data_IF_303114676187
#
_entry.id   IF_303114676187
#
_cell.length_a   1.000
_cell.length_b   1.000
_cell.length_c   1.000
_cell.angle_alpha   90.00
_cell.angle_beta   90.00
_cell.angle_gamma   90.00
#
_symmetry.space_group_name_H-M   'P 1'
#
loop_
_entity.id
_entity.type
_entity.pdbx_description
1 polymer ?
#
# COMPACT_ATOMS: atom_id res chain seq x y z
N UNK A 1 -43.19 -15.97 -6.62
CA UNK A 1 -42.38 -14.41 -6.75
C UNK A 1 -41.21 -14.29 -6.78
N UNK A 2 -41.19 -14.49 -8.30
CA UNK A 2 -39.59 -14.48 -8.54
C UNK A 2 -39.48 -12.99 -8.39
N UNK A 3 -38.89 -12.27 -7.63
CA UNK A 3 -38.23 -10.79 -7.76
C UNK A 3 -37.44 -10.76 -8.45
N UNK A 4 -37.69 -10.35 -9.69
CA UNK A 4 -36.80 -9.62 -10.79
C UNK A 4 -35.70 -8.55 -10.51
N UNK A 5 -34.77 -8.66 -9.44
CA UNK A 5 -33.54 -8.01 -9.40
C UNK A 5 -32.83 -7.43 -10.43
N UNK A 6 -33.79 -6.71 -11.16
CA UNK A 6 -33.36 -5.91 -12.53
C UNK A 6 -32.36 -4.51 -11.69
N UNK A 7 -31.79 -4.66 -11.22
CA UNK A 7 -30.81 -3.35 -10.76
C UNK A 7 -29.36 -3.35 -11.52
N UNK A 8 -29.46 -2.64 -12.86
CA UNK A 8 -28.73 -2.42 -13.33
C UNK A 8 -28.54 -0.98 -12.83
N UNK A 9 -27.79 -1.54 -11.32
CA UNK A 9 -26.60 -0.14 -11.35
C UNK A 9 -25.66 0.12 -11.56
N UNK A 10 -26.55 1.50 -12.50
CA UNK A 10 -25.07 2.37 -13.43
C UNK A 10 -24.45 2.61 -12.17
N UNK A 11 -23.32 2.28 -12.48
CA UNK A 11 -22.13 2.85 -11.40
C UNK A 11 -21.79 4.09 -11.46
N UNK A 12 -22.41 5.33 -10.74
CA UNK A 12 -22.12 6.45 -10.85
C UNK A 12 -20.73 6.76 -10.90
N UNK A 13 -20.63 7.66 -11.86
CA UNK A 13 -18.68 7.56 -11.64
C UNK A 13 -18.73 9.33 -10.39
N UNK A 14 -17.72 8.67 -9.65
CA UNK A 14 -17.16 9.10 -8.34
C UNK A 14 -17.06 10.85 -8.97
N UNK A 15 -17.89 11.58 -7.73
CA UNK A 15 -17.26 13.07 -8.19
C UNK A 15 -15.98 13.47 -7.66
N UNK A 16 -14.84 14.38 -8.91
CA UNK A 16 -13.34 14.37 -8.62
C UNK A 16 -13.03 14.53 -7.65
N UNK A 17 -13.99 15.71 -6.59
CA UNK A 17 -13.85 16.22 -5.29
C UNK A 17 -13.46 15.09 -3.99
N UNK A 18 -14.43 14.37 -4.62
CA UNK A 18 -14.44 13.08 -3.73
C UNK A 18 -13.52 11.91 -3.88
N UNK A 19 -13.26 12.00 -5.11
CA UNK A 19 -11.59 11.51 -5.59
C UNK A 19 -10.55 11.83 -4.86
N UNK A 20 -10.18 13.20 -5.44
CA UNK A 20 -9.39 13.51 -4.46
C UNK A 20 -9.00 13.69 -3.29
N UNK A 21 -10.38 13.24 -1.98
CA UNK A 21 -9.97 13.54 -0.67
C UNK A 21 -9.76 11.67 -0.60
N UNK A 22 -10.40 10.98 -0.81
CA UNK A 22 -10.11 9.62 -0.91
C UNK A 22 -8.78 8.95 -1.33
N UNK A 23 -8.24 9.87 -2.45
CA UNK A 23 -6.70 9.14 -2.88
C UNK A 23 -5.80 10.71 -1.96
N UNK A 24 -6.26 11.57 -1.99
CA UNK A 24 -5.12 12.81 -1.99
C UNK A 24 -5.26 12.71 -0.10
N UNK A 25 -6.06 12.10 0.94
CA UNK A 25 -5.55 12.26 1.90
C UNK A 25 -4.87 10.87 2.42
N UNK A 26 -4.81 10.07 2.12
CA UNK A 26 -3.70 8.66 2.61
C UNK A 26 -2.71 8.93 1.85
N UNK A 27 -2.51 9.26 0.42
CA UNK A 27 -1.34 10.04 0.27
C UNK A 27 -0.67 11.01 1.23
N UNK A 28 -1.31 11.97 1.13
CA UNK A 28 -0.74 13.56 2.23
C UNK A 28 -0.35 12.43 3.67
N UNK A 29 -1.15 11.27 4.28
CA UNK A 29 -0.94 10.85 5.29
C UNK A 29 0.24 9.89 5.12
N UNK A 30 0.72 9.23 4.35
CA UNK A 30 1.57 8.27 3.85
C UNK A 30 2.61 9.40 3.80
N UNK A 31 2.59 10.53 2.70
CA UNK A 31 3.91 11.22 3.10
C UNK A 31 4.29 11.87 4.35
N UNK A 32 3.44 12.71 4.74
CA UNK A 32 3.76 12.86 6.58
C UNK A 32 4.37 12.11 7.55
N UNK A 33 3.73 10.21 7.41
CA UNK A 33 4.18 9.40 8.29
C UNK A 33 5.61 9.14 7.96
N UNK A 34 6.17 9.00 6.23
CA UNK A 34 7.64 8.58 5.85
C UNK A 34 8.10 9.97 6.43
N UNK A 35 8.13 11.59 6.24
CA UNK A 35 9.16 12.61 6.19
C UNK A 35 8.83 13.03 7.96
N UNK A 36 7.93 12.68 8.38
CA UNK A 36 7.90 13.31 9.93
C UNK A 36 7.79 12.06 10.77
N UNK A 37 6.81 11.05 10.57
CA UNK A 37 6.08 9.86 12.04
C UNK A 37 7.76 9.16 11.71
N UNK A 38 8.26 8.54 10.82
CA UNK A 38 9.35 7.77 11.16
C UNK A 38 10.40 8.26 11.71
N UNK A 39 10.61 9.77 11.46
CA UNK A 39 11.86 10.39 12.03
C UNK A 39 11.81 10.72 13.60
N UNK A 40 10.70 10.99 13.62
CA UNK A 40 10.45 11.18 14.96
C UNK A 40 10.19 9.57 15.67
N UNK A 41 10.12 8.73 15.53
CA UNK A 41 9.40 7.14 15.93
C UNK A 41 11.14 7.00 16.37
N UNK A 42 12.09 7.25 15.44
CA UNK A 42 13.44 6.78 15.46
C UNK A 42 14.38 7.61 16.60
N UNK A 43 13.93 9.01 16.96
CA UNK A 43 14.86 10.02 17.96
C UNK A 43 14.09 9.06 19.33
N UNK A 44 12.97 8.45 19.19
CA UNK A 44 12.31 8.20 20.47
C UNK A 44 12.65 6.41 20.73
N UNK A 45 13.77 5.73 20.15
CA UNK A 45 14.47 4.82 20.02
C UNK A 45 13.73 3.85 19.68
N UNK A 46 12.44 4.32 18.82
CA UNK A 46 12.14 2.70 18.24
C UNK A 46 12.48 2.75 17.24
N UNK A 47 12.63 1.13 16.74
CA UNK A 47 13.57 0.63 15.28
C UNK A 47 12.68 1.24 14.08
N UNK A 48 13.72 0.96 13.07
CA UNK A 48 12.81 1.81 11.92
C UNK A 48 11.89 0.60 11.38
N UNK A 49 12.10 -0.83 11.44
CA UNK A 49 11.21 -1.55 11.35
C UNK A 49 9.88 -1.95 11.55
N UNK A 50 9.82 -1.17 13.06
CA UNK A 50 8.51 -1.38 13.59
C UNK A 50 7.68 -0.18 13.68
N UNK A 51 8.81 1.30 13.24
CA UNK A 51 8.27 2.70 12.82
C UNK A 51 7.59 2.15 11.20
N UNK A 52 8.19 1.80 10.47
CA UNK A 52 7.61 1.17 9.38
C UNK A 52 6.10 0.87 9.40
N UNK A 53 6.44 -0.58 10.26
CA UNK A 53 5.06 -1.12 10.32
C UNK A 53 3.83 -0.69 11.47
N UNK A 54 4.26 0.39 12.04
CA UNK A 54 3.31 1.45 12.20
C UNK A 54 2.46 2.10 11.53
N UNK A 55 3.25 2.66 10.62
CA UNK A 55 3.02 3.21 8.91
C UNK A 55 2.25 2.74 7.98
N UNK A 56 2.31 1.22 8.30
CA UNK A 56 1.73 0.48 6.95
C UNK A 56 0.16 0.14 7.85
N UNK A 57 0.00 0.23 8.93
CA UNK A 57 -1.42 0.19 9.24
C UNK A 57 -2.28 1.04 8.85
N UNK A 58 -2.34 1.97 8.67
CA UNK A 58 -3.69 2.50 7.45
C UNK A 58 -3.84 1.30 6.51
N UNK A 59 -3.44 0.44 5.67
CA UNK A 59 -3.40 -0.23 5.16
C UNK A 59 -4.57 -1.03 5.67
N UNK A 60 -4.54 -1.55 6.88
CA UNK A 60 -5.41 -2.51 7.69
C UNK A 60 -6.94 -1.99 7.74
N UNK A 61 -6.88 -0.45 8.31
CA UNK A 61 -8.29 0.61 8.24
C UNK A 61 -8.67 0.06 7.03
N UNK A 62 -8.03 0.07 5.90
CA UNK A 62 -8.86 0.34 4.77
C UNK A 62 -9.43 -1.28 4.33
N UNK A 63 -8.80 -2.17 5.31
CA UNK A 63 -9.53 -3.38 5.08
C UNK A 63 -10.87 -3.27 5.64
N UNK A 64 -10.48 -2.97 6.92
CA UNK A 64 -11.74 -2.74 7.93
C UNK A 64 -12.86 -2.11 7.17
N UNK A 65 -12.77 -0.16 6.71
CA UNK A 65 -13.30 0.17 5.99
C UNK A 65 -13.85 -0.24 4.80
N UNK A 66 -13.34 -1.04 4.10
CA UNK A 66 -14.36 -1.52 2.92
C UNK A 66 -15.18 -2.73 3.30
N UNK A 67 -14.64 -3.46 4.64
CA UNK A 67 -15.74 -4.36 5.15
C UNK A 67 -16.82 -3.96 5.67
N UNK A 68 -16.60 -3.17 6.10
CA UNK A 68 -17.78 -2.46 6.76
C UNK A 68 -18.83 -1.83 5.76
N UNK A 69 -18.06 -0.82 5.00
CA UNK A 69 -19.43 -0.66 3.47
C UNK A 69 -19.56 -1.51 3.05
N UNK A 70 -19.15 -2.56 2.56
CA UNK A 70 -19.57 -3.69 1.99
C UNK A 70 -20.92 -4.28 2.78
N UNK A 71 -20.86 -4.19 3.86
CA UNK A 71 -22.05 -4.44 4.68
C UNK A 71 -23.71 -3.73 4.68
N UNK A 72 -22.98 -2.00 4.82
CA UNK A 72 -23.68 -1.08 4.41
C UNK A 72 -24.24 -1.09 3.46
N UNK A 73 -23.77 -1.53 2.52
CA UNK A 73 -24.57 -1.72 0.89
C UNK A 73 -25.42 -2.61 0.84
N UNK A 74 -25.63 -3.63 2.27
CA UNK A 74 -26.66 -4.57 2.54
C UNK A 74 -26.26 -6.01 1.89
N UNK A 75 -24.88 -6.22 1.39
CA UNK A 75 -24.42 -7.60 1.24
C UNK A 75 -24.33 -8.54 1.99
N UNK A 76 -24.82 -10.17 1.92
CA UNK A 76 -24.67 -10.80 3.16
C UNK A 76 -23.19 -11.27 3.24
N UNK A 77 -22.62 -12.24 4.28
CA UNK A 77 -21.32 -12.72 3.90
C UNK A 77 -21.10 -13.82 2.83
N UNK A 78 -22.30 -14.12 2.59
CA UNK A 78 -22.12 -15.23 1.66
C UNK A 78 -21.13 -15.00 0.02
N UNK A 79 -20.19 -16.31 0.33
CA UNK A 79 -18.67 -16.40 -0.62
C UNK A 79 -18.96 -15.80 -2.09
N UNK A 80 -20.91 -16.34 -2.81
CA UNK A 80 -20.84 -15.74 -3.89
C UNK A 80 -20.63 -14.11 -3.75
N UNK A 81 -21.61 -13.58 -2.80
CA UNK A 81 -21.69 -11.97 -2.63
C UNK A 81 -20.45 -11.48 -2.49
N UNK A 82 -19.69 -11.65 -2.36
CA UNK A 82 -18.25 -11.21 -1.30
C UNK A 82 -17.13 -11.28 -2.68
N UNK A 83 -16.65 -12.51 -3.77
CA UNK A 83 -16.31 -12.71 -4.97
C UNK A 83 -16.68 -11.84 -5.79
N UNK A 84 -18.09 -11.55 -5.93
CA UNK A 84 -19.05 -10.50 -6.96
C UNK A 84 -18.42 -9.17 -6.85
N UNK A 85 -18.86 -8.46 -5.20
CA UNK A 85 -18.43 -7.55 -4.88
C UNK A 85 -17.16 -6.80 -5.10
N UNK A 86 -16.41 -7.92 -4.72
CA UNK A 86 -14.39 -7.46 -4.58
C UNK A 86 -14.11 -7.84 -6.10
N UNK A 87 -15.08 -8.18 -7.17
CA UNK A 87 -14.62 -9.11 -8.34
C UNK A 87 -13.10 -10.07 -8.12
N UNK A 88 -13.51 -10.59 -7.48
CA UNK A 88 -12.41 -12.11 -7.00
C UNK A 88 -12.63 -13.07 -8.14
N UNK A 89 -12.07 -13.14 -9.47
CA UNK A 89 -11.75 -14.15 -10.17
C UNK A 89 -11.05 -15.25 -10.24
N UNK A 90 -10.91 -16.28 -10.49
CA UNK A 90 -9.67 -17.19 -10.57
C UNK A 90 -8.95 -16.44 -11.90
N UNK A 91 -7.71 -16.79 -11.41
CA UNK A 91 -6.66 -16.06 -12.61
C UNK A 91 -6.33 -17.18 -13.14
N UNK A 92 -6.43 -17.14 -14.61
CA UNK A 92 -6.06 -18.43 -15.85
C UNK A 92 -4.62 -18.31 -16.01
N UNK A 93 -3.99 -19.19 -16.54
CA UNK A 93 -2.85 -19.60 -17.01
C UNK A 93 -2.51 -18.71 -17.74
N UNK A 94 -3.09 -18.00 -18.73
CA UNK A 94 -2.79 -16.69 -19.71
C UNK A 94 -2.50 -15.27 -18.89
N UNK A 95 -3.53 -15.05 -17.69
CA UNK A 95 -3.56 -13.85 -16.75
C UNK A 95 -1.84 -13.87 -16.04
N UNK A 96 -1.40 -14.81 -15.87
CA UNK A 96 -0.23 -14.68 -15.04
C UNK A 96 0.90 -14.36 -16.16
N UNK A 97 0.99 -14.46 -17.44
CA UNK A 97 1.92 -14.23 -18.19
C UNK A 97 1.35 -12.12 -17.75
N UNK A 98 0.44 -11.81 -18.41
CA UNK A 98 0.46 -10.61 -17.90
C UNK A 98 0.61 -9.89 -16.32
N UNK A 99 0.72 -10.70 -15.25
CA UNK A 99 0.70 -10.34 -14.11
C UNK A 99 2.60 -10.19 -14.27
N UNK A 100 3.06 -11.32 -14.74
CA UNK A 100 4.80 -11.31 -14.70
C UNK A 100 5.31 -10.08 -15.86
N UNK A 101 4.51 -10.38 -17.02
CA UNK A 101 4.96 -8.24 -18.20
C UNK A 101 4.54 -7.64 -17.21
N UNK A 102 3.53 -7.46 -16.42
CA UNK A 102 3.16 -6.18 -15.75
C UNK A 102 4.23 -5.75 -14.91
N UNK A 103 4.65 -6.86 -13.82
CA UNK A 103 5.76 -6.62 -12.80
C UNK A 103 7.21 -6.53 -13.55
N UNK A 104 7.51 -6.83 -14.66
CA UNK A 104 8.76 -6.74 -14.97
C UNK A 104 8.59 -5.14 -15.60
N UNK A 105 7.97 -4.84 -16.34
CA UNK A 105 7.57 -3.38 -16.56
C UNK A 105 7.61 -2.53 -15.48
N UNK A 106 6.89 -2.54 -14.51
CA UNK A 106 6.96 -1.88 -13.17
C UNK A 106 8.86 -2.10 -12.48
N UNK A 107 9.05 -2.92 -12.16
CA UNK A 107 10.42 -3.48 -11.94
C UNK A 107 11.50 -2.20 -12.60
N UNK A 108 11.59 -2.19 -13.73
CA UNK A 108 12.20 -1.85 -14.92
C UNK A 108 11.93 -0.16 -14.51
N UNK A 109 10.51 0.38 -15.11
CA UNK A 109 10.08 1.58 -14.35
C UNK A 109 10.69 2.34 -13.06
N UNK A 110 10.70 1.52 -12.51
CA UNK A 110 11.35 1.57 -10.70
C UNK A 110 12.33 2.23 -10.76
N UNK A 111 13.09 1.49 -11.36
CA UNK A 111 14.97 1.34 -11.37
C UNK A 111 15.18 2.97 -12.15
N UNK A 112 14.38 2.81 -13.77
CA UNK A 112 14.63 4.46 -14.40
C UNK A 112 13.96 5.78 -13.52
N UNK A 113 13.07 5.32 -12.92
CA UNK A 113 12.57 6.65 -12.18
C UNK A 113 13.17 6.78 -11.29
N UNK A 114 14.09 5.54 -10.47
CA UNK A 114 14.98 6.28 -9.36
C UNK A 114 15.78 7.66 -9.96
N UNK A 115 16.49 7.46 -11.22
CA UNK A 115 17.41 8.36 -11.88
C UNK A 115 16.78 9.96 -11.80
N UNK A 116 15.42 10.25 -11.85
CA UNK A 116 14.77 11.18 -12.42
C UNK A 116 14.30 12.03 -10.53
N UNK A 117 14.04 10.69 -9.84
CA UNK A 117 14.03 11.12 -8.48
C UNK A 117 15.47 11.11 -7.27
N UNK A 118 16.32 11.38 -7.62
CA UNK A 118 18.00 11.38 -7.47
C UNK A 118 18.22 12.92 -8.15
N UNK A 119 17.75 12.98 -9.62
CA UNK A 119 18.40 14.71 -9.81
C UNK A 119 16.82 15.33 -9.63
N UNK A 120 15.83 15.68 -9.26
CA UNK A 120 14.62 16.20 -8.72
C UNK A 120 15.22 16.24 -7.09
N UNK A 121 15.54 15.61 -6.30
CA UNK A 121 16.35 15.51 -5.26
C UNK A 121 17.65 16.44 -4.62
N UNK A 122 18.19 16.96 -5.92
CA UNK A 122 19.67 17.97 -6.07
C UNK A 122 18.98 19.44 -6.17
N UNK A 123 17.66 19.42 -6.68
CA UNK A 123 17.14 20.92 -6.45
C UNK A 123 16.72 20.84 -5.42
N UNK A 124 17.17 22.26 -4.57
CA UNK A 124 16.13 22.73 -3.39
C UNK A 124 15.20 22.81 -2.76
N UNK A 125 14.26 22.87 -3.91
CA UNK A 125 12.80 22.92 -3.77
C UNK A 125 12.39 21.32 -3.29
N UNK A 126 13.06 20.59 -3.65
CA UNK A 126 12.69 18.96 -3.63
C UNK A 126 13.79 18.20 -2.76
N UNK A 127 14.62 18.48 -1.90
CA UNK A 127 15.74 18.36 -1.17
C UNK A 127 14.84 17.47 0.04
N UNK A 128 16.03 16.52 0.33
CA UNK A 128 15.32 15.72 1.23
C UNK A 128 15.72 16.00 2.45
N UNK A 129 15.28 16.67 3.65
CA UNK A 129 15.66 17.11 4.92
C UNK A 129 16.85 16.15 5.21
N UNK A 130 17.51 16.86 5.90
CA UNK A 130 19.12 16.31 6.87
C UNK A 130 18.57 15.64 7.96
N UNK A 131 17.09 15.27 9.05
CA UNK A 131 16.86 14.37 9.62
C UNK A 131 16.58 13.03 9.28
N UNK A 132 15.93 13.00 7.46
CA UNK A 132 15.54 11.99 6.82
C UNK A 132 16.48 10.76 7.17
N UNK A 133 15.90 9.58 7.52
CA UNK A 133 17.09 8.67 7.87
C UNK A 133 17.41 8.07 6.04
N UNK A 134 18.56 7.55 6.56
CA UNK A 134 19.50 7.54 4.90
C UNK A 134 19.01 6.45 4.07
N UNK A 135 18.38 5.36 4.60
CA UNK A 135 17.47 4.70 3.47
C UNK A 135 16.06 5.26 2.59
N UNK A 136 15.94 6.47 3.60
CA UNK A 136 14.46 7.52 2.75
C UNK A 136 15.25 8.38 1.82
N UNK A 137 16.88 8.64 1.71
CA UNK A 137 17.28 9.79 1.20
C UNK A 137 17.83 9.51 0.00
N UNK A 138 17.29 9.48 -0.85
CA UNK A 138 17.63 9.42 -2.41
C UNK A 138 19.16 9.76 -3.16
N UNK A 139 19.66 10.45 -2.34
CA UNK A 139 20.95 10.99 -2.64
C UNK A 139 22.00 10.20 -1.84
N UNK A 140 21.71 9.04 -0.94
CA UNK A 140 22.29 8.42 -0.17
C UNK A 140 22.35 6.89 -0.27
N UNK A 141 23.64 6.21 -0.94
CA UNK A 141 23.80 4.96 -1.21
C UNK A 141 23.61 4.28 0.01
N UNK A 142 22.48 3.15 0.30
CA UNK A 142 22.25 2.57 1.69
C UNK A 142 22.74 1.29 1.31
N UNK A 143 23.79 0.28 1.32
CA UNK A 143 23.09 -0.66 0.85
C UNK A 143 23.33 -1.85 2.23
N UNK A 144 21.42 -2.55 1.84
CA UNK A 144 21.63 -2.98 2.96
C UNK A 144 21.73 -4.95 2.87
N UNK A 145 22.57 -4.95 4.12
CA UNK A 145 22.79 -6.37 3.44
C UNK A 145 21.53 -7.56 3.52
N UNK A 146 21.70 -8.80 2.67
CA UNK A 146 20.35 -9.33 2.26
C UNK A 146 20.39 -10.08 3.87
N UNK A 147 21.11 -9.96 4.86
CA UNK A 147 20.81 -10.56 6.16
C UNK A 147 19.96 -9.91 6.75
N UNK A 148 19.76 -8.53 6.33
CA UNK A 148 19.14 -7.34 7.40
C UNK A 148 17.66 -6.95 6.67
N UNK A 149 16.94 -6.74 7.48
CA UNK A 149 15.26 -6.18 6.91
C UNK A 149 15.17 -5.26 7.45
N UNK A 150 15.29 -3.77 7.03
CA UNK A 150 15.26 -2.19 7.33
C UNK A 150 16.47 -1.96 8.40
N UNK A 151 17.90 -2.75 8.30
CA UNK A 151 18.29 -2.34 9.04
C UNK A 151 17.91 -3.66 10.77
N UNK A 152 17.46 -3.70 10.47
CA UNK A 152 17.18 -5.34 11.77
C UNK A 152 17.79 -6.79 11.34
N UNK A 153 18.67 -7.24 11.64
CA UNK A 153 18.96 -8.56 11.38
C UNK A 153 17.77 -10.00 11.82
N UNK A 154 17.66 -10.22 10.14
CA UNK A 154 16.72 -11.49 10.91
C UNK A 154 17.00 -12.56 11.02
N UNK A 155 18.25 -13.02 10.82
CA UNK A 155 18.64 -14.28 11.90
C UNK A 155 18.78 -14.16 13.61
N UNK A 156 17.60 -14.98 14.00
CA UNK A 156 17.25 -14.63 15.29
C UNK A 156 16.26 -13.62 15.65
N UNK A 157 15.88 -12.63 14.50
CA UNK A 157 14.44 -12.53 14.95
C UNK A 157 13.21 -12.72 13.94
N UNK A 158 12.80 -14.05 13.49
CA UNK A 158 12.06 -14.43 12.81
C UNK A 158 10.50 -14.21 13.09
N UNK A 159 10.49 -13.37 13.94
CA UNK A 159 9.14 -12.61 14.47
C UNK A 159 9.02 -11.09 13.69
N UNK A 160 10.11 -10.99 13.17
CA UNK A 160 9.88 -9.71 11.88
C UNK A 160 8.98 -10.03 10.71
N UNK A 161 9.41 -11.06 10.45
CA UNK A 161 8.85 -11.48 9.07
C UNK A 161 7.23 -12.23 9.47
N UNK A 162 7.25 -13.19 10.45
CA UNK A 162 5.95 -13.41 11.05
C UNK A 162 4.99 -12.00 11.07
N UNK A 163 5.46 -10.88 11.51
CA UNK A 163 4.76 -9.39 11.74
C UNK A 163 4.68 -8.79 10.80
N UNK A 164 5.62 -8.96 9.62
CA UNK A 164 5.42 -8.22 7.95
C UNK A 164 4.77 -8.64 7.30
N UNK A 165 5.15 -9.93 6.97
CA UNK A 165 4.46 -10.67 6.10
C UNK A 165 2.63 -10.42 6.15
N UNK A 166 1.82 -11.01 7.07
CA UNK A 166 0.33 -10.43 7.12
C UNK A 166 -0.07 -9.00 7.11
N UNK A 167 1.43 -8.24 7.89
CA UNK A 167 0.82 -6.76 7.84
C UNK A 167 0.79 -6.12 6.18
N UNK A 168 1.67 -6.70 5.26
CA UNK A 168 2.08 -6.19 3.87
C UNK A 168 0.82 -6.66 3.49
N UNK A 169 0.73 -8.63 3.21
CA UNK A 169 -0.59 -8.87 3.03
C UNK A 169 -2.10 -8.16 3.17
N UNK A 170 -2.36 -8.08 4.32
CA UNK A 170 -3.61 -7.09 4.53
C UNK A 170 -3.95 -5.71 4.60
N UNK A 171 -2.45 -5.25 4.37
CA UNK A 171 -2.98 -3.76 3.89
C UNK A 171 -2.79 -3.56 2.21
N UNK A 172 -2.06 -4.81 1.33
CA UNK A 172 -2.41 -4.65 0.24
C UNK A 172 -3.34 -5.29 -0.23
N UNK A 173 -4.41 -5.91 0.28
CA UNK A 173 -5.65 -6.82 0.59
C UNK A 173 -6.81 -5.73 0.75
N UNK A 174 -6.61 -4.89 1.69
CA UNK A 174 -7.09 -3.67 2.27
C UNK A 174 -7.35 -2.58 1.41
N UNK A 175 -6.24 -2.40 0.10
CA UNK A 175 -6.40 -1.38 -0.70
C UNK A 175 -6.97 -1.68 -2.18
N UNK A 176 -7.02 -2.93 -2.27
CA UNK A 176 -7.76 -3.34 -3.24
C UNK A 176 -8.89 -3.43 -3.25
N UNK A 177 -9.17 -4.14 -1.92
CA UNK A 177 -10.83 -4.00 -1.62
C UNK A 177 -11.22 -2.75 -1.50
N UNK A 178 -10.68 -1.64 -1.09
CA UNK A 178 -11.34 -0.56 -1.61
C UNK A 178 -11.29 0.47 -2.75
N UNK A 179 -10.21 -0.59 -3.76
CA UNK A 179 -10.44 0.53 -5.11
C UNK A 179 -11.26 0.07 -5.68
N UNK A 180 -11.89 -1.64 -5.31
CA UNK A 180 -12.16 -2.09 -6.47
C UNK A 180 -13.66 -2.27 -6.19
N UNK A 181 -14.72 -1.80 -4.66
CA UNK A 181 -15.48 -2.07 -3.82
C UNK A 181 -16.18 -0.39 -4.21
#
# INVERSE_FOLDING_TARGET
MTVSRDSGTRLRPMPLWLSFILFGVPGAFIYWGMYYGVPLLLQRGIPLVISFALLSSPGILLLIASLVAYRLDGYSWRWAEFKERFRLHAIKRRDWLWVIGIFLICTISDESLQGIGRWLATIPLFAPPDYLPALFNPLKDVHLPLTEFLGTPIKGNWGILVLWIPLTLLSMVGEEFMWRG
#
